data_IF_705196419384
#
_entry.id   IF_705196419384
#
_cell.length_a   1.000
_cell.length_b   1.000
_cell.length_c   1.000
_cell.angle_alpha   90.00
_cell.angle_beta   90.00
_cell.angle_gamma   90.00
#
_symmetry.space_group_name_H-M   'P 1'
#
loop_
_entity.id
_entity.type
_entity.pdbx_description
1 polymer ?
#
# COMPACT_ATOMS: atom_id res chain seq x y z
N UNK A 1 14.77 30.42 9.29
CA UNK A 1 14.99 29.13 9.30
C UNK A 1 13.05 28.34 9.13
N UNK A 2 13.34 27.80 7.82
CA UNK A 2 12.06 27.00 6.90
C UNK A 2 12.75 25.87 7.63
N UNK A 3 11.76 25.38 8.71
CA UNK A 3 11.66 23.84 9.38
C UNK A 3 11.60 23.05 8.25
N UNK A 4 12.23 22.47 7.11
CA UNK A 4 11.70 20.89 6.63
C UNK A 4 11.17 20.20 7.51
N UNK A 5 10.13 20.26 7.85
CA UNK A 5 9.74 18.52 8.21
C UNK A 5 9.95 17.86 6.51
N UNK A 6 10.95 17.15 6.80
CA UNK A 6 11.68 16.06 5.80
C UNK A 6 10.75 15.27 6.43
N UNK A 7 9.41 14.72 5.26
CA UNK A 7 8.17 14.13 5.34
C UNK A 7 9.09 12.62 5.21
N UNK A 8 9.26 11.38 6.32
CA UNK A 8 9.44 10.14 6.34
C UNK A 8 9.64 9.97 5.13
N UNK A 9 11.24 8.67 4.64
CA UNK A 9 10.72 8.22 3.49
C UNK A 9 9.64 7.02 3.07
N UNK A 10 9.41 6.77 2.06
CA UNK A 10 7.88 5.99 1.45
C UNK A 10 8.04 4.76 2.42
N UNK A 11 9.10 4.31 2.92
CA UNK A 11 9.80 2.84 3.14
C UNK A 11 9.89 2.88 4.58
N UNK A 12 9.70 4.28 4.86
CA UNK A 12 9.57 4.66 7.26
C UNK A 12 8.03 5.04 7.44
N UNK A 13 7.22 5.34 6.40
CA UNK A 13 5.71 5.44 6.57
C UNK A 13 4.60 3.94 7.05
N UNK A 14 3.98 3.99 8.23
CA UNK A 14 3.55 3.45 9.28
C UNK A 14 1.94 3.31 8.38
N UNK A 15 1.40 4.36 7.75
CA UNK A 15 0.69 4.33 6.74
C UNK A 15 0.73 4.74 5.23
N UNK A 16 -0.04 4.52 4.37
CA UNK A 16 0.00 5.17 3.13
C UNK A 16 -1.01 5.48 2.22
N UNK A 17 -1.30 6.15 1.36
CA UNK A 17 -1.99 6.27 0.34
C UNK A 17 -2.12 5.15 -0.78
N UNK A 18 -2.90 5.09 -1.55
CA UNK A 18 -3.18 3.84 -2.43
C UNK A 18 -2.02 3.84 -3.67
N UNK A 19 -1.16 5.16 -3.99
CA UNK A 19 -0.20 5.17 -5.27
C UNK A 19 1.02 5.17 -4.31
N UNK A 20 0.66 5.35 -2.84
CA UNK A 20 2.10 5.20 -2.35
C UNK A 20 1.85 3.49 -2.20
N UNK A 21 1.27 3.06 -1.69
CA UNK A 21 1.35 1.84 -1.83
C UNK A 21 1.71 0.76 -2.79
N UNK A 22 0.75 1.01 -4.27
CA UNK A 22 1.29 1.00 -5.54
C UNK A 22 3.01 1.06 -5.67
N UNK A 23 3.51 2.10 -5.39
CA UNK A 23 4.94 2.62 -5.85
C UNK A 23 5.82 1.62 -4.85
N UNK A 24 4.74 1.47 -4.04
CA UNK A 24 6.02 1.05 -2.61
C UNK A 24 6.25 -1.02 -2.70
N UNK A 25 4.64 -1.56 -3.38
CA UNK A 25 4.91 -2.97 -3.57
C UNK A 25 5.46 -3.34 -5.09
N UNK A 26 5.48 -2.38 -5.54
CA UNK A 26 5.57 -2.53 -7.56
C UNK A 26 4.04 -2.72 -8.42
N UNK A 27 2.84 -3.07 -7.14
CA UNK A 27 1.17 -3.06 -7.76
C UNK A 27 0.92 -2.18 -8.26
N UNK A 28 0.21 -2.18 -9.43
CA UNK A 28 -0.72 -0.99 -9.91
C UNK A 28 -1.57 -0.20 -8.53
N UNK A 29 -1.59 1.04 -8.55
CA UNK A 29 -2.86 1.53 -7.65
C UNK A 29 -4.54 0.87 -8.03
N UNK A 30 -4.49 0.49 -9.01
CA UNK A 30 -5.83 0.20 -9.28
C UNK A 30 -6.01 -1.38 -8.56
N UNK A 31 -4.62 -1.92 -8.86
CA UNK A 31 -5.81 -3.42 -8.19
C UNK A 31 -5.24 -3.01 -6.69
N UNK A 32 -4.12 -2.13 -6.35
CA UNK A 32 -4.14 -2.19 -4.75
C UNK A 32 -5.62 -1.71 -4.17
N UNK A 33 -6.36 -0.46 -5.13
CA UNK A 33 -7.59 -0.28 -4.92
C UNK A 33 -8.66 -1.30 -4.51
N UNK A 34 -8.54 -2.23 -5.67
CA UNK A 34 -9.45 -3.42 -6.05
C UNK A 34 -9.59 -3.93 -4.66
N UNK A 35 -7.93 -4.53 -4.07
CA UNK A 35 -7.86 -5.60 -3.07
C UNK A 35 -8.66 -4.88 -1.75
N UNK A 36 -8.64 -3.67 -1.63
CA UNK A 36 -9.14 -2.90 -0.56
C UNK A 36 -11.23 -2.76 -0.33
N UNK A 37 -11.05 -2.60 -1.89
CA UNK A 37 -12.77 -2.38 -1.87
C UNK A 37 -13.33 -4.16 -1.77
N UNK A 38 -12.70 -4.46 -2.42
CA UNK A 38 -13.39 -6.62 -2.24
C UNK A 38 -13.04 -7.15 -0.45
N UNK A 39 -12.33 -6.02 0.14
CA UNK A 39 -12.46 -6.66 1.41
C UNK A 39 -10.78 -8.00 1.23
N UNK A 40 -10.40 -7.81 0.64
CA UNK A 40 -8.61 -8.80 0.24
C UNK A 40 -7.84 -8.02 1.35
N UNK A 41 -7.61 -6.79 1.46
CA UNK A 41 -7.32 -5.80 2.25
C UNK A 41 -7.70 -5.18 3.32
N UNK A 42 -7.46 -5.07 4.82
CA UNK A 42 -7.88 -4.11 5.21
C UNK A 42 -7.84 -2.61 5.24
N UNK A 43 -8.68 -1.55 5.10
CA UNK A 43 -8.48 0.01 5.13
C UNK A 43 -8.30 0.95 6.30
N UNK A 44 -7.52 1.23 6.70
CA UNK A 44 -7.20 2.15 7.95
C UNK A 44 -7.74 3.75 7.78
N UNK A 45 -9.15 3.95 8.20
CA UNK A 45 -9.13 5.40 8.44
C UNK A 45 -9.09 6.33 9.48
N UNK A 46 -8.26 6.37 9.50
CA UNK A 46 -7.15 7.41 10.54
C UNK A 46 -7.78 9.04 10.79
N UNK A 47 -9.61 8.74 10.97
CA UNK A 47 -10.35 9.75 11.98
C UNK A 47 -10.90 11.10 10.26
N UNK A 48 -10.51 10.23 8.93
CA UNK A 48 -10.74 11.06 7.66
C UNK A 48 -11.28 9.66 6.94
N UNK A 49 -12.14 10.35 6.00
CA UNK A 49 -12.72 9.89 4.95
C UNK A 49 -11.83 9.11 4.06
N UNK A 50 -10.58 9.72 3.87
CA UNK A 50 -9.45 9.58 3.11
C UNK A 50 -9.06 7.97 3.45
N UNK A 51 -9.00 6.97 2.83
CA UNK A 51 -8.53 5.82 2.97
C UNK A 51 -6.69 5.77 2.88
N UNK A 52 -6.50 5.02 4.08
CA UNK A 52 -4.92 4.34 4.11
C UNK A 52 -4.81 3.24 4.06
N UNK A 53 -3.51 2.30 4.03
CA UNK A 53 -3.47 0.92 3.90
C UNK A 53 -2.13 1.26 5.18
N UNK A 54 -2.02 0.31 6.07
CA UNK A 54 -0.71 0.34 7.00
C UNK A 54 0.13 -0.56 5.83
N UNK A 55 1.22 -0.34 6.34
CA UNK A 55 2.37 -0.83 5.18
C UNK A 55 2.06 -2.36 6.24
N UNK A 56 2.23 -3.03 7.15
CA UNK A 56 1.88 -4.47 7.47
C UNK A 56 1.24 -5.12 6.82
N UNK A 57 -0.26 -4.51 6.37
CA UNK A 57 -1.42 -5.33 6.03
C UNK A 57 -1.13 -5.37 4.18
N UNK A 58 -0.72 -4.42 3.58
CA UNK A 58 0.06 -4.59 2.32
C UNK A 58 1.10 -5.33 2.57
N UNK A 59 2.00 -5.45 3.24
CA UNK A 59 3.26 -6.63 2.77
C UNK A 59 2.85 -8.07 3.05
N UNK A 60 1.47 -8.38 4.05
CA UNK A 60 1.16 -9.27 4.34
C UNK A 60 0.41 -9.86 3.11
N UNK A 61 -0.35 -8.93 2.48
CA UNK A 61 -1.22 -9.06 1.37
C UNK A 61 -0.18 -9.81 0.28
N UNK A 62 0.87 -8.83 -0.20
CA UNK A 62 1.65 -9.14 -0.86
C UNK A 62 2.60 -10.56 -1.10
N UNK A 63 2.86 -10.67 0.17
CA UNK A 63 3.16 -12.35 0.68
C UNK A 63 2.30 -13.17 0.46
N UNK A 64 0.81 -13.15 0.59
CA UNK A 64 0.25 -13.83 -0.20
C UNK A 64 -0.57 -13.99 -1.32
N UNK A 65 -0.06 -13.28 -2.11
CA UNK A 65 -0.20 -13.24 -3.46
C UNK A 65 0.21 -14.56 -4.18
N UNK A 66 -0.57 -15.03 -4.65
CA UNK A 66 -0.29 -16.59 -5.80
C UNK A 66 1.05 -16.17 -6.58
N UNK A 67 1.97 -16.40 -5.91
CA UNK A 67 3.21 -16.11 -7.34
C UNK A 67 2.86 -17.03 -8.58
N UNK A 68 2.46 -16.24 -9.39
CA UNK A 68 1.73 -16.88 -11.37
C UNK A 68 3.19 -17.65 -10.99
N UNK A 69 2.93 -18.82 -11.88
CA UNK A 69 3.99 -19.71 -12.14
C UNK A 69 4.67 -19.25 -13.28
N UNK A 70 6.38 -18.97 -13.15
CA UNK A 70 6.83 -19.14 -14.10
C UNK A 70 6.37 -19.00 -15.52
N UNK A 71 6.30 -18.13 -16.63
CA UNK A 71 5.51 -18.07 -17.81
C UNK A 71 6.53 -18.71 -18.56
N UNK A 72 6.33 -19.89 -19.29
CA UNK A 72 7.25 -20.19 -20.22
C UNK A 72 7.47 -19.20 -21.35
N UNK A 73 8.78 -19.05 -21.77
CA UNK A 73 9.19 -18.23 -23.06
C UNK A 73 9.30 -19.27 -24.21
#
# INVERSE_FOLDING_TARGET
>A
MTSHIEEPPLRDRLTLTVPEAGALSGIPARVVRAAVLNGDMPACYAGSTTMRIRRADLDEWVANLPVDPPTPK
#
